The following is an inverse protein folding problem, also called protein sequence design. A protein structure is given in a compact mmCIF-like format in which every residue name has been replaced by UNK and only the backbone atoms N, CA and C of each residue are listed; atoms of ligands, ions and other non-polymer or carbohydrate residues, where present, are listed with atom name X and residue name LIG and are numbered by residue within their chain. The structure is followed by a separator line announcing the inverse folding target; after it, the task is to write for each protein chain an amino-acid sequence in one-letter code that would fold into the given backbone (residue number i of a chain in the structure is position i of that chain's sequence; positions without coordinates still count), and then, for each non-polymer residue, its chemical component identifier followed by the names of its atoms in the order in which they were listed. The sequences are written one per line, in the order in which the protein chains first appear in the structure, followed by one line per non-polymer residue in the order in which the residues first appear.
data_IF_181654760166
#
_entry.id   IF_181654760166
#
_cell.length_a   1.000
_cell.length_b   1.000
_cell.length_c   1.000
_cell.angle_alpha   90.00
_cell.angle_beta   90.00
_cell.angle_gamma   90.00
#
_symmetry.space_group_name_H-M   'P 1'
#
loop_
_entity.id
_entity.type
_entity.pdbx_description
1 polymer ?
#
# COMPACT_ATOMS: atom_id res chain seq x y z
N UNK A 1 -17.05 6.51 -3.59
CA UNK A 1 -16.95 4.85 -3.89
C UNK A 1 -15.39 4.81 -4.14
N UNK A 2 -15.26 3.80 -3.39
CA UNK A 2 -13.63 3.31 -3.61
C UNK A 2 -13.87 2.54 -4.53
N UNK A 3 -12.28 3.44 -5.34
CA UNK A 3 -11.50 2.90 -6.45
C UNK A 3 -10.01 2.45 -5.71
N UNK A 4 -9.61 0.85 -6.45
CA UNK A 4 -8.56 0.55 -6.35
C UNK A 4 -8.00 0.43 -7.68
N UNK A 5 -6.68 1.19 -7.85
CA UNK A 5 -5.33 0.95 -8.74
C UNK A 5 -4.24 0.46 -8.49
N UNK A 6 -3.74 0.26 -9.19
CA UNK A 6 -1.95 0.24 -8.76
C UNK A 6 -1.29 1.22 -8.86
N UNK A 7 -0.35 1.32 -7.97
CA UNK A 7 0.78 2.16 -7.58
C UNK A 7 1.50 2.32 -8.62
N UNK A 8 1.33 4.36 -9.11
CA UNK A 8 2.28 4.02 -10.59
C UNK A 8 3.47 4.91 -9.74
N UNK A 9 4.68 5.73 -10.83
CA UNK A 9 5.77 6.47 -10.25
C UNK A 9 4.86 7.88 -9.68
N UNK A 10 3.79 8.64 -9.98
CA UNK A 10 3.59 9.52 -9.41
C UNK A 10 3.34 9.71 -7.97
N UNK A 11 2.50 8.21 -7.32
CA UNK A 11 1.87 7.65 -5.76
C UNK A 11 3.33 7.44 -5.23
N UNK A 12 4.49 7.57 -5.82
CA UNK A 12 5.92 7.35 -4.81
C UNK A 12 5.95 8.00 -3.96
N UNK A 13 5.79 9.64 -3.81
CA UNK A 13 6.16 10.41 -2.97
C UNK A 13 4.92 10.43 -1.84
N UNK A 14 3.70 10.58 -2.34
CA UNK A 14 2.64 10.44 -1.20
C UNK A 14 2.61 8.95 -0.68
N UNK A 15 2.77 8.19 -1.37
CA UNK A 15 3.00 6.42 -0.61
C UNK A 15 4.70 7.09 0.80
N UNK A 16 5.50 6.97 0.29
CA UNK A 16 6.58 7.30 0.83
C UNK A 16 6.01 8.17 2.54
N UNK A 17 5.49 9.78 2.49
CA UNK A 17 5.06 9.97 3.06
C UNK A 17 3.76 9.32 3.95
N UNK A 18 2.98 8.49 3.75
CA UNK A 18 1.91 7.91 4.43
C UNK A 18 2.48 7.00 5.08
N UNK A 19 3.19 5.92 4.91
CA UNK A 19 4.16 5.37 5.16
C UNK A 19 4.88 6.19 6.65
N UNK A 20 5.45 7.20 6.29
CA UNK A 20 6.56 8.01 7.28
C UNK A 20 5.36 8.45 8.34
N UNK A 21 4.24 9.15 8.28
CA UNK A 21 3.22 9.56 8.55
C UNK A 21 2.72 8.88 9.61
N UNK A 22 2.84 7.10 9.34
CA UNK A 22 1.87 6.22 10.30
C UNK A 22 2.82 5.71 10.83
N UNK A 23 4.54 5.50 10.44
CA UNK A 23 5.62 5.16 11.50
C UNK A 23 6.78 6.01 11.49
N UNK A 24 6.98 6.97 10.83
CA UNK A 24 8.29 7.91 11.15
C UNK A 24 9.34 7.73 10.52
N UNK A 25 9.17 6.61 9.68
CA UNK A 25 10.51 6.41 8.87
C UNK A 25 9.76 5.87 7.70
N UNK A 26 10.50 5.22 6.35
CA UNK A 26 9.72 4.39 5.05
C UNK A 26 10.78 3.05 5.09
N UNK A 27 11.28 2.31 6.16
CA UNK A 27 12.25 1.30 6.25
C UNK A 27 10.87 0.92 7.07
N UNK A 28 10.83 -0.55 6.26
CA UNK A 28 9.52 -1.95 7.00
C UNK A 28 10.64 -3.17 7.38
N UNK A 29 10.74 -3.80 8.41
CA UNK A 29 11.23 -4.75 8.23
C UNK A 29 10.17 -6.21 8.93
N UNK A 30 10.24 -7.11 7.90
CA UNK A 30 8.97 -8.21 8.34
C UNK A 30 9.91 -9.30 7.55
N UNK A 31 9.66 -10.60 8.12
CA UNK A 31 9.88 -11.83 7.69
C UNK A 31 11.53 -11.69 7.78
N UNK A 32 12.47 -11.23 8.88
CA UNK A 32 13.51 -10.86 8.46
C UNK A 32 14.32 -9.87 7.65
N UNK A 33 13.95 -9.41 6.56
CA UNK A 33 13.83 -8.49 5.54
C UNK A 33 14.10 -7.02 5.75
N UNK A 34 14.48 -5.79 5.10
CA UNK A 34 14.80 -4.98 5.32
C UNK A 34 14.14 -4.57 3.67
N UNK A 35 13.02 -3.87 3.88
CA UNK A 35 12.20 -3.52 2.62
C UNK A 35 12.29 -1.41 3.03
N UNK A 36 11.88 -0.87 1.42
CA UNK A 36 12.09 0.43 1.52
C UNK A 36 10.55 0.65 0.87
N UNK A 37 9.83 1.21 1.52
CA UNK A 37 8.40 1.13 1.27
C UNK A 37 8.32 2.47 -0.32
N UNK A 38 9.38 3.16 -0.45
CA UNK A 38 9.31 4.09 -1.63
C UNK A 38 9.34 3.26 -2.61
N UNK A 39 9.89 1.90 -2.61
CA UNK A 39 10.40 0.89 -4.10
C UNK A 39 9.32 -0.29 -3.97
N UNK A 40 8.20 0.02 -3.13
CA UNK A 40 7.43 -1.39 -3.44
C UNK A 40 6.38 -0.98 -4.22
N UNK A 41 6.08 -2.02 -4.96
CA UNK A 41 4.75 -2.34 -5.50
C UNK A 41 3.56 -2.46 -4.57
N UNK A 42 2.07 -2.36 -5.17
CA UNK A 42 1.05 -2.17 -4.35
C UNK A 42 0.40 -1.41 -5.06
N UNK A 43 -1.06 -0.67 -4.37
CA UNK A 43 -2.39 -0.65 -4.49
C UNK A 43 -2.41 0.27 -3.67
N UNK A 44 -3.38 1.27 -4.59
CA UNK A 44 -3.63 2.80 -4.26
C UNK A 44 -5.13 2.86 -3.94
N UNK A 45 -6.08 3.20 -2.95
CA UNK A 45 -7.52 2.99 -2.54
C UNK A 45 -7.80 4.82 -2.84
N UNK A 46 -8.56 4.45 -3.62
CA UNK A 46 -8.86 6.12 -4.22
C UNK A 46 -10.17 6.35 -3.60
N UNK A 47 -10.85 7.85 -3.39
CA UNK A 47 -12.50 8.18 -3.18
C UNK A 47 -12.33 9.52 -4.06
N UNK A 48 -13.01 10.07 -4.42
CA UNK A 48 -13.11 11.16 -5.55
C UNK A 48 -12.27 11.16 -5.75
N UNK A 49 -10.73 10.62 -6.52
CA UNK A 49 -10.00 10.79 -6.90
C UNK A 49 -8.88 10.90 -6.26
N UNK A 50 -8.89 11.05 -4.60
CA UNK A 50 -7.89 11.32 -3.79
C UNK A 50 -7.32 9.97 -3.38
N UNK A 51 -5.84 9.87 -3.18
CA UNK A 51 -5.36 8.66 -2.42
C UNK A 51 -5.84 8.27 -0.84
N UNK A 52 -6.40 7.42 -0.24
CA UNK A 52 -7.66 7.38 1.11
C UNK A 52 -6.47 5.89 1.43
N UNK A 53 -5.53 5.52 0.93
CA UNK A 53 -5.08 4.17 1.40
C UNK A 53 -4.20 3.28 0.55
N UNK A 54 -3.21 2.72 1.10
CA UNK A 54 -1.95 2.09 0.34
C UNK A 54 -1.93 1.03 0.98
N UNK A 55 -1.67 -0.48 0.07
CA UNK A 55 -1.12 -1.41 0.28
C UNK A 55 0.05 -1.77 -0.87
N UNK A 56 1.10 -2.01 0.28
CA UNK A 56 2.22 -2.47 -0.62
C UNK A 56 2.45 -4.03 -0.54
N UNK A 57 3.31 -4.71 -1.69
CA UNK A 57 3.68 -5.85 -1.35
C UNK A 57 4.62 -6.17 -1.75
N UNK A 58 5.79 -7.06 -1.68
CA UNK A 58 6.77 -7.83 -2.12
C UNK A 58 6.15 -9.27 -3.04
N UNK A 59 6.59 -9.55 -4.18
CA UNK A 59 6.56 -10.82 -4.83
C UNK A 59 8.06 -11.32 -5.17
N UNK A 60 7.85 -12.61 -4.65
CA UNK A 60 9.28 -13.69 -4.53
C UNK A 60 8.68 -15.43 -4.77
N UNK A 61 8.78 -15.47 -6.14
CA UNK A 61 8.05 -16.66 -6.73
C UNK A 61 6.56 -16.35 -6.84
N UNK A 62 6.04 -17.56 -6.02
CA UNK A 62 4.91 -17.98 -5.59
C UNK A 62 4.08 -17.56 -4.70
N UNK A 63 5.06 -16.64 -3.32
CA UNK A 63 4.91 -15.99 -2.36
C UNK A 63 4.65 -14.46 -2.65
N UNK A 64 3.27 -14.21 -2.01
CA UNK A 64 3.10 -12.76 -2.05
C UNK A 64 3.01 -12.18 -0.48
N UNK A 65 3.84 -11.39 0.13
CA UNK A 65 3.74 -10.73 1.16
C UNK A 65 3.32 -9.06 1.21
N UNK A 66 2.66 -9.06 1.94
CA UNK A 66 1.94 -7.53 2.00
C UNK A 66 3.08 -7.17 3.08
N UNK A 67 3.55 -6.10 2.71
CA UNK A 67 4.73 -5.22 3.55
C UNK A 67 3.70 -4.17 4.26
N UNK A 68 3.05 -3.55 3.92
CA UNK A 68 2.52 -2.15 4.31
C UNK A 68 0.83 -2.31 3.61
N UNK A 69 0.46 -1.77 4.91
CA UNK A 69 -1.33 -1.48 5.29
C UNK A 69 -1.43 -0.44 5.60
N UNK A 70 -2.04 0.94 5.42
CA UNK A 70 -2.31 2.25 5.78
C UNK A 70 -3.24 2.66 4.96
N UNK A 71 -4.38 3.16 6.13
CA UNK A 71 -5.48 3.96 5.46
C UNK A 71 -5.70 5.00 5.89
N UNK A 72 -5.57 6.31 5.20
CA UNK A 72 -5.44 7.62 5.86
C UNK A 72 -6.66 8.07 6.54
N UNK A 73 -8.30 7.33 6.02
CA UNK A 73 -9.06 7.51 6.30
C UNK A 73 -9.86 6.45 7.11
N UNK A 74 -10.21 6.32 8.65
CA UNK A 74 -10.90 4.70 8.55
C UNK A 74 -12.29 4.62 8.89
N UNK A 75 -12.87 3.67 8.55
CA UNK A 75 -14.21 2.87 8.60
C UNK A 75 -14.85 3.46 7.65
N UNK A 76 -13.92 3.31 6.02
CA UNK A 76 -14.53 3.63 4.99
C UNK A 76 -14.60 2.61 3.95
N UNK A 77 -13.66 1.69 4.17
CA UNK A 77 -13.63 0.45 3.38
C UNK A 77 -12.38 -0.13 3.00
N UNK A 78 -11.37 1.08 3.17
CA UNK A 78 -10.62 1.19 1.97
C UNK A 78 -9.78 -0.22 2.53
N UNK A 79 -9.10 -0.32 3.15
CA UNK A 79 -8.48 -1.28 3.80
C UNK A 79 -8.88 -3.20 3.25
N UNK A 80 -10.36 -2.86 2.78
CA UNK A 80 -11.38 -4.20 2.81
C UNK A 80 -10.79 -4.42 1.33
N UNK A 81 -10.73 -3.22 0.70
CA UNK A 81 -10.65 -2.68 -0.80
C UNK A 81 -9.23 -3.89 -1.38
N UNK A 82 -8.44 -2.97 -0.28
CA UNK A 82 -6.90 -3.10 -0.54
C UNK A 82 -6.73 -4.65 -0.40
N UNK A 83 -6.49 -5.20 0.83
CA UNK A 83 -6.44 -6.88 1.00
C UNK A 83 -6.88 -7.93 -0.04
N UNK A 84 -8.14 -7.25 -1.06
CA UNK A 84 -8.88 -8.13 -1.81
C UNK A 84 -7.84 -7.87 -3.37
N UNK A 85 -7.53 -6.45 -3.48
CA UNK A 85 -6.50 -6.31 -4.61
C UNK A 85 -5.66 -7.11 -4.77
N UNK A 86 -4.73 -7.00 -3.37
CA UNK A 86 -3.40 -8.20 -3.28
C UNK A 86 -3.91 -9.47 -3.47
N UNK A 87 -4.77 -9.91 -2.63
CA UNK A 87 -5.38 -11.47 -2.97
C UNK A 87 -5.71 -11.44 -4.09
N UNK A 88 -5.68 -11.02 -5.48
CA UNK A 88 -6.23 -11.15 -6.81
C UNK A 88 -5.77 -9.97 -7.30
N UNK A 89 -4.69 -10.00 -7.69
CA UNK A 89 -4.12 -9.36 -8.64
C UNK A 89 -4.92 -8.67 -9.81
N UNK A 90 -4.93 -7.77 -10.47
CA UNK A 90 -5.45 -7.75 -11.90
C UNK A 90 -4.68 -8.69 -12.77
#
# INVERSE_FOLDING_TARGET
MIAVRPLADADRAWAGDAVSQAWGVTLVVSRGRLHDATQLDGFVAEEDGKPIGLAQHRVDGDECELVVLVSTVEARGAGTSLLTAVRTPP
#
